data_IF_443344372274
#
_entry.id   IF_443344372274
#
_cell.length_a   1.000
_cell.length_b   1.000
_cell.length_c   1.000
_cell.angle_alpha   90.00
_cell.angle_beta   90.00
_cell.angle_gamma   90.00
#
_symmetry.space_group_name_H-M   'P 1'
#
loop_
_entity.id
_entity.type
_entity.pdbx_description
1 polymer ?
#
# COMPACT_ATOMS: atom_id res chain seq x y z
N UNK A 1 -23.74 -0.79 4.89
CA UNK A 1 -24.43 0.52 5.82
C UNK A 1 -23.08 1.05 5.90
N UNK A 2 -23.24 2.48 5.33
CA UNK A 2 -22.44 4.04 5.40
C UNK A 2 -20.79 3.76 5.34
N UNK A 3 -20.01 3.71 3.75
CA UNK A 3 -18.37 4.08 3.75
C UNK A 3 -18.45 5.67 3.67
N UNK A 4 -18.48 5.86 5.06
CA UNK A 4 -18.03 7.29 5.81
C UNK A 4 -16.60 7.40 5.61
N UNK A 5 -15.87 7.59 4.23
CA UNK A 5 -14.47 8.14 4.37
C UNK A 5 -14.23 9.59 5.12
N UNK A 6 -13.51 8.44 5.84
CA UNK A 6 -12.75 9.68 7.25
C UNK A 6 -11.89 10.54 6.85
N UNK A 7 -11.52 12.08 7.27
CA UNK A 7 -10.57 12.77 6.68
C UNK A 7 -9.28 12.28 7.23
N UNK A 8 -8.04 12.46 6.28
CA UNK A 8 -7.04 12.56 6.59
C UNK A 8 -6.53 13.96 7.65
N UNK A 9 -6.03 12.72 8.91
CA UNK A 9 -5.94 14.01 10.10
C UNK A 9 -4.18 13.81 10.52
N UNK A 10 -4.05 15.06 11.09
CA UNK A 10 -2.35 15.51 10.96
C UNK A 10 -2.09 16.37 12.17
N UNK A 11 -1.09 16.67 12.82
CA UNK A 11 -1.13 17.93 13.83
C UNK A 11 -1.29 19.08 13.02
N UNK A 12 -2.35 19.36 14.14
CA UNK A 12 -2.88 21.28 13.39
C UNK A 12 -4.20 21.10 12.98
N UNK A 13 -4.93 19.80 12.72
CA UNK A 13 -6.04 19.85 12.52
C UNK A 13 -6.96 20.01 13.54
N UNK A 14 -8.03 20.72 13.36
CA UNK A 14 -8.77 21.03 14.49
C UNK A 14 -8.56 22.36 15.83
N UNK A 15 -7.32 22.69 14.79
CA UNK A 15 -6.79 24.08 15.10
C UNK A 15 -6.67 25.27 14.65
N UNK A 16 -5.84 24.52 12.83
CA UNK A 16 -5.49 25.69 12.58
C UNK A 16 -7.25 25.20 10.96
N UNK A 17 -7.74 23.89 11.28
CA UNK A 17 -9.21 23.87 10.70
C UNK A 17 -10.05 23.31 11.22
N UNK A 18 -10.75 24.21 12.02
CA UNK A 18 -11.84 24.07 13.05
C UNK A 18 -12.75 23.05 12.26
N UNK A 19 -13.14 22.74 11.06
CA UNK A 19 -13.86 21.74 10.31
C UNK A 19 -13.53 20.23 10.45
N UNK A 20 -12.29 19.85 11.30
CA UNK A 20 -11.83 18.77 11.43
C UNK A 20 -11.86 18.69 12.61
N UNK A 21 -12.35 19.20 13.59
CA UNK A 21 -12.57 18.82 15.24
C UNK A 21 -13.49 17.80 15.71
N UNK A 22 -14.74 17.44 14.94
CA UNK A 22 -15.65 16.46 15.19
C UNK A 22 -14.51 14.96 14.91
N UNK A 23 -13.92 14.98 13.44
CA UNK A 23 -12.94 13.86 13.37
C UNK A 23 -11.97 13.80 14.18
N UNK A 24 -11.15 14.97 15.10
CA UNK A 24 -10.29 15.14 15.49
C UNK A 24 -10.54 14.39 17.32
N UNK A 25 -12.24 14.21 17.37
CA UNK A 25 -12.66 13.96 18.60
C UNK A 25 -12.95 12.48 18.65
N UNK A 26 -13.47 12.06 17.46
CA UNK A 26 -13.49 10.70 17.21
C UNK A 26 -12.33 9.84 16.83
N UNK A 27 -11.11 10.02 16.98
CA UNK A 27 -9.85 9.76 16.62
C UNK A 27 -9.30 9.67 18.19
N UNK A 28 -9.57 10.86 19.09
CA UNK A 28 -9.07 10.80 20.58
C UNK A 28 -10.08 9.92 20.99
N UNK A 29 -11.31 9.84 21.01
CA UNK A 29 -12.33 8.86 21.20
C UNK A 29 -11.82 7.28 21.16
N UNK A 30 -11.16 6.52 20.11
CA UNK A 30 -10.70 5.53 19.83
C UNK A 30 -9.40 5.04 19.99
N UNK A 31 -8.70 6.03 20.32
CA UNK A 31 -7.13 6.11 21.17
C UNK A 31 -7.29 5.94 22.05
N UNK A 32 -8.12 6.42 23.21
CA UNK A 32 -8.51 6.72 24.69
C UNK A 32 -9.21 5.24 24.75
N UNK A 33 -9.89 4.69 23.95
CA UNK A 33 -11.03 3.46 24.37
C UNK A 33 -9.29 2.36 24.32
N UNK A 34 -8.81 2.34 23.17
CA UNK A 34 -7.45 1.62 22.74
C UNK A 34 -6.54 1.57 23.57
N UNK A 35 -6.80 2.18 24.13
CA UNK A 35 -5.11 3.19 25.40
C UNK A 35 -4.05 3.52 25.24
N UNK A 36 -4.45 3.82 24.03
CA UNK A 36 -3.33 4.85 23.36
C UNK A 36 -3.08 6.34 23.85
N UNK A 37 -3.91 6.77 24.39
CA UNK A 37 -4.46 8.30 24.52
C UNK A 37 -4.87 8.36 26.27
N UNK A 38 -4.82 9.38 27.41
CA UNK A 38 -5.30 8.93 28.47
C UNK A 38 -6.43 10.34 28.41
N UNK A 39 -7.19 9.83 28.60
CA UNK A 39 -8.52 11.01 29.48
C UNK A 39 -7.84 11.89 30.49
N UNK A 40 -7.82 13.33 30.29
CA UNK A 40 -7.85 13.79 31.11
C UNK A 40 -8.68 14.77 31.95
N UNK A 41 -8.88 14.99 33.19
CA UNK A 41 -7.98 15.61 33.83
C UNK A 41 -7.79 14.87 35.00
N UNK A 42 -6.60 15.19 35.92
CA UNK A 42 -6.30 15.56 37.28
C UNK A 42 -6.99 16.57 38.15
N UNK A 43 -7.51 16.64 39.45
CA UNK A 43 -7.76 17.76 39.94
C UNK A 43 -6.87 19.11 40.04
N UNK A 44 -5.73 18.94 40.16
CA UNK A 44 -4.18 19.83 40.31
C UNK A 44 -4.47 20.68 39.00
N UNK A 45 -4.92 19.94 37.81
CA UNK A 45 -4.68 20.58 36.29
C UNK A 45 -6.21 21.87 36.18
N UNK A 46 -7.52 21.80 36.73
CA UNK A 46 -8.19 22.11 37.08
C UNK A 46 -7.82 23.05 37.67
N UNK A 47 -7.20 23.17 39.05
CA UNK A 47 -7.00 24.36 39.84
C UNK A 47 -5.78 25.68 38.98
N UNK A 48 -4.46 25.29 38.08
CA UNK A 48 -3.97 26.05 37.51
C UNK A 48 -4.41 26.57 36.26
N UNK A 49 -5.80 26.08 36.16
CA UNK A 49 -6.33 27.18 34.47
C UNK A 49 -6.07 26.38 33.29
N UNK A 50 -5.26 25.47 33.36
CA UNK A 50 -4.74 24.53 32.07
C UNK A 50 -6.17 23.78 31.51
N UNK A 51 -6.33 24.47 30.36
CA UNK A 51 -7.07 23.01 29.77
C UNK A 51 -6.14 22.00 29.10
N UNK A 52 -6.35 20.94 29.65
CA UNK A 52 -5.59 19.97 29.30
C UNK A 52 -5.89 18.88 28.19
N UNK A 53 -7.07 19.51 27.61
CA UNK A 53 -8.14 18.31 26.79
C UNK A 53 -7.77 19.31 25.56
N UNK A 54 -6.72 19.02 24.24
CA UNK A 54 -6.78 19.40 22.52
C UNK A 54 -8.11 18.76 22.58
N UNK A 55 -9.15 18.69 22.78
CA UNK A 55 -10.63 18.25 22.52
C UNK A 55 -10.77 18.73 21.35
N UNK A 56 -10.86 17.96 20.01
CA UNK A 56 -10.89 18.08 18.85
C UNK A 56 -9.95 18.81 18.13
N UNK A 57 -8.58 19.14 19.08
CA UNK A 57 -7.48 19.47 18.32
C UNK A 57 -5.92 18.19 18.11
N UNK A 58 -5.76 18.04 16.81
CA UNK A 58 -4.46 17.62 17.17
C UNK A 58 -3.45 17.70 17.75
N UNK A 59 -3.29 17.84 18.48
CA UNK A 59 -1.83 18.30 19.43
C UNK A 59 -0.67 17.68 19.04
N UNK A 60 0.15 17.69 19.66
CA UNK A 60 1.95 16.73 20.43
C UNK A 60 0.99 15.29 20.81
N UNK A 61 0.23 15.83 21.97
CA UNK A 61 -0.14 14.75 22.53
C UNK A 61 -1.38 13.45 21.30
N UNK A 62 -1.93 13.80 20.73
CA UNK A 62 -3.00 13.45 19.77
C UNK A 62 -1.95 12.42 18.90
N UNK A 63 -1.09 13.19 18.08
CA UNK A 63 0.25 12.81 16.82
C UNK A 63 1.01 11.93 17.94
N UNK A 64 1.59 11.79 19.05
CA UNK A 64 2.21 10.64 19.72
C UNK A 64 1.26 9.27 20.22
N UNK A 65 0.56 9.69 20.34
CA UNK A 65 -0.64 8.35 20.69
C UNK A 65 -1.11 7.94 18.78
N UNK A 66 -1.13 8.58 18.54
CA UNK A 66 -1.83 7.94 16.91
C UNK A 66 -0.22 7.30 16.26
N UNK A 67 0.80 7.96 16.86
CA UNK A 67 2.53 7.17 16.38
C UNK A 67 2.51 6.15 16.73
N UNK A 68 2.11 5.70 18.42
CA UNK A 68 2.18 4.43 19.34
C UNK A 68 1.17 3.44 18.87
N UNK A 69 -0.07 4.13 17.96
CA UNK A 69 -0.97 3.02 17.50
C UNK A 69 -0.70 2.75 16.32
N UNK A 70 -0.36 3.30 15.52
CA UNK A 70 0.46 3.13 14.35
C UNK A 70 1.39 1.88 14.81
N UNK A 71 2.68 2.17 15.09
CA UNK A 71 3.63 1.29 15.89
C UNK A 71 3.07 -0.05 15.86
N UNK A 72 2.00 -0.24 17.13
CA UNK A 72 1.48 -1.14 17.53
C UNK A 72 0.40 -2.08 16.18
N UNK A 73 0.20 -1.82 15.47
CA UNK A 73 -0.75 -2.32 14.48
C UNK A 73 0.65 -2.38 12.92
N UNK A 74 1.90 -1.56 13.08
CA UNK A 74 2.63 -2.26 11.97
C UNK A 74 2.38 -1.15 10.89
N UNK A 75 1.71 -0.11 11.29
CA UNK A 75 1.35 1.30 10.11
C UNK A 75 2.34 1.87 10.13
N UNK A 76 2.31 2.55 9.11
CA UNK A 76 3.65 3.72 9.27
C UNK A 76 3.30 4.94 10.33
N UNK A 77 4.30 4.93 11.45
CA UNK A 77 4.19 5.71 12.29
C UNK A 77 4.73 6.92 11.85
N UNK A 78 3.90 7.60 11.00
CA UNK A 78 4.48 9.32 10.87
C UNK A 78 3.09 10.01 11.16
N UNK A 79 2.06 9.86 12.36
CA UNK A 79 1.55 10.24 13.18
C UNK A 79 0.65 10.95 12.73
N UNK A 80 -0.13 10.42 11.35
CA UNK A 80 -0.57 11.24 10.57
C UNK A 80 -2.07 10.01 10.02
N UNK A 81 -2.98 10.59 10.63
CA UNK A 81 -4.48 9.38 10.29
C UNK A 81 -5.02 9.49 8.86
N UNK A 82 -4.42 8.88 8.14
CA UNK A 82 -5.15 8.04 6.63
C UNK A 82 -6.14 7.16 7.12
N UNK A 83 -6.81 7.19 5.51
CA UNK A 83 -7.86 5.96 5.79
C UNK A 83 -7.36 4.28 6.39
N UNK A 84 -6.28 4.20 6.17
CA UNK A 84 -5.83 2.64 6.53
C UNK A 84 -5.84 3.08 8.35
N UNK A 85 -5.06 3.94 8.45
CA UNK A 85 -4.76 3.98 10.08
C UNK A 85 -6.68 4.32 10.59
N UNK A 86 -7.33 4.63 10.27
CA UNK A 86 -8.58 4.99 10.51
C UNK A 86 -9.26 3.53 10.24
N UNK A 87 -9.34 2.54 9.34
CA UNK A 87 -9.78 1.58 9.35
C UNK A 87 -9.19 0.31 10.19
N UNK A 88 -7.74 0.53 10.96
CA UNK A 88 -7.15 -0.32 11.87
C UNK A 88 -7.56 0.36 13.13
N UNK A 89 -8.21 1.97 13.35
CA UNK A 89 -8.35 2.04 14.54
C UNK A 89 -9.90 1.30 14.74
N UNK A 90 -10.68 0.92 13.87
CA UNK A 90 -12.30 0.77 13.81
C UNK A 90 -11.65 -0.95 14.31
N UNK A 91 -11.30 -1.92 13.22
CA UNK A 91 -11.15 -3.02 13.31
C UNK A 91 -10.21 -3.50 14.63
N UNK A 92 -9.65 -2.39 15.28
CA UNK A 92 -8.70 -2.55 16.55
C UNK A 92 -10.07 -2.20 18.18
N UNK A 93 -11.10 -1.37 17.66
CA UNK A 93 -12.22 -1.56 18.86
C UNK A 93 -13.78 -2.85 18.65
N UNK A 94 -13.39 -3.12 17.53
CA UNK A 94 -13.83 -4.45 17.42
C UNK A 94 -13.09 -5.29 17.84
N UNK A 95 -12.19 -6.03 17.66
CA UNK A 95 -11.32 -6.94 18.08
C UNK A 95 -10.82 -6.93 19.79
N UNK A 96 -11.10 -8.41 20.47
CA UNK A 96 -11.12 -8.32 21.47
C UNK A 96 -9.57 -8.49 21.94
N UNK A 97 -8.90 -7.42 22.57
CA UNK A 97 -7.78 -7.28 23.13
C UNK A 97 -7.13 -8.62 23.35
N UNK A 98 -5.46 -9.13 23.33
CA UNK A 98 -4.52 -9.67 23.98
C UNK A 98 -4.45 -11.35 23.89
N UNK A 99 -5.11 -12.18 22.53
CA UNK A 99 -5.62 -13.46 22.11
C UNK A 99 -5.23 -13.28 20.72
N UNK A 100 -4.67 -12.95 20.00
CA UNK A 100 -4.51 -13.28 18.36
C UNK A 100 -3.04 -13.81 18.30
N UNK A 101 -3.03 -14.78 17.76
CA UNK A 101 -1.84 -15.14 16.74
C UNK A 101 -1.32 -14.33 15.86
N UNK A 102 0.16 -13.77 16.20
CA UNK A 102 1.02 -13.06 15.01
C UNK A 102 1.45 -13.88 14.08
N UNK A 103 1.61 -13.69 12.88
CA UNK A 103 2.66 -14.24 12.07
C UNK A 103 2.86 -13.15 10.84
N UNK A 104 4.36 -13.22 10.44
CA UNK A 104 5.12 -12.11 9.93
C UNK A 104 4.11 -12.21 7.83
N UNK A 105 3.99 -11.28 7.13
CA UNK A 105 3.84 -11.39 5.96
C UNK A 105 4.83 -11.56 5.31
N UNK A 106 4.01 -12.72 4.60
CA UNK A 106 5.49 -13.51 3.86
C UNK A 106 4.91 -13.46 2.43
N UNK A 107 6.14 -13.74 1.73
CA UNK A 107 6.00 -13.23 0.08
C UNK A 107 7.31 -14.25 -0.50
N UNK A 108 6.96 -14.09 -1.84
CA UNK A 108 7.93 -15.16 -2.72
C UNK A 108 9.75 -14.52 -2.45
N UNK A 109 10.47 -15.38 -2.18
CA UNK A 109 11.92 -15.54 -1.52
C UNK A 109 12.37 -14.99 -0.08
N UNK A 110 11.08 -15.45 0.62
CA UNK A 110 10.94 -15.34 2.19
C UNK A 110 11.55 -17.05 2.15
N UNK A 111 12.29 -16.65 3.37
CA UNK A 111 12.90 -18.07 3.99
C UNK A 111 14.52 -18.22 2.88
N UNK A 112 14.55 -17.67 1.73
CA UNK A 112 15.86 -17.85 0.87
C UNK A 112 16.45 -16.26 1.08
N UNK A 113 15.73 -15.14 0.86
CA UNK A 113 16.39 -13.99 1.26
C UNK A 113 16.81 -13.85 2.36
N UNK A 114 15.85 -14.10 3.34
CA UNK A 114 15.61 -13.78 4.91
C UNK A 114 15.21 -15.10 5.60
N UNK A 115 16.82 -15.60 5.63
CA UNK A 115 16.34 -16.75 6.70
C UNK A 115 15.71 -16.95 7.96
N UNK A 116 16.01 -15.63 8.65
CA UNK A 116 14.61 -16.00 9.70
C UNK A 116 13.70 -15.83 9.68
N UNK A 117 13.03 -15.97 8.43
CA UNK A 117 11.57 -16.34 7.68
C UNK A 117 11.58 -18.38 7.86
N UNK A 118 12.73 -18.23 7.56
CA UNK A 118 12.80 -19.81 7.50
C UNK A 118 11.03 -20.49 8.08
N UNK A 119 11.11 -20.39 9.59
CA UNK A 119 9.98 -21.06 10.66
C UNK A 119 8.77 -20.64 10.12
N UNK A 120 8.30 -19.15 9.65
CA UNK A 120 7.30 -19.14 9.29
C UNK A 120 6.98 -19.57 8.34
N UNK A 121 7.58 -19.51 6.82
CA UNK A 121 7.81 -20.20 5.67
C UNK A 121 7.02 -21.51 6.42
N UNK A 122 7.72 -22.54 6.83
CA UNK A 122 7.25 -24.02 6.74
C UNK A 122 5.99 -23.61 7.47
N UNK A 123 5.70 -22.83 8.36
CA UNK A 123 4.41 -22.93 9.21
C UNK A 123 3.17 -22.52 8.05
N UNK A 124 3.58 -21.81 7.07
CA UNK A 124 2.61 -21.23 5.71
C UNK A 124 2.47 -22.73 4.93
N UNK A 125 3.74 -23.42 4.93
CA UNK A 125 3.91 -24.70 3.48
C UNK A 125 2.60 -25.95 4.65
N UNK A 126 2.73 -25.78 5.71
CA UNK A 126 2.26 -26.80 6.70
C UNK A 126 0.80 -26.59 6.57
N UNK A 127 0.21 -25.19 6.85
CA UNK A 127 -1.17 -25.42 6.85
C UNK A 127 -1.81 -25.12 5.27
N UNK A 128 -0.67 -25.29 4.47
CA UNK A 128 -1.02 -25.41 2.64
C UNK A 128 -1.13 -26.68 2.30
N UNK A 129 -0.73 -27.13 3.16
CA UNK A 129 -0.59 -29.30 2.96
C UNK A 129 -1.76 -29.51 3.40
N UNK A 130 -2.09 -28.95 4.58
CA UNK A 130 -3.33 -29.37 5.39
C UNK A 130 -4.62 -28.80 5.20
N UNK A 131 -4.80 -27.98 4.39
CA UNK A 131 -5.68 -27.15 3.16
C UNK A 131 -5.78 -27.77 2.07
N UNK A 132 -4.70 -28.35 1.57
CA UNK A 132 -5.03 -29.29 0.19
C UNK A 132 -4.17 -28.30 -1.01
N UNK A 133 -3.47 -27.94 -0.88
CA UNK A 133 -2.76 -26.69 -1.87
C UNK A 133 -1.19 -27.01 -2.31
N UNK A 134 -0.57 -27.88 -1.52
CA UNK A 134 0.47 -28.68 -1.52
C UNK A 134 0.55 -29.68 -1.10
N UNK A 135 1.61 -30.77 -1.52
CA UNK A 135 1.83 -31.87 -1.60
C UNK A 135 2.63 -32.58 -0.07
N UNK A 136 1.49 -33.68 0.47
CA UNK A 136 1.76 -33.84 1.44
C UNK A 136 2.96 -34.11 1.80
N UNK A 137 3.27 -35.31 0.89
CA UNK A 137 4.59 -35.92 1.61
C UNK A 137 5.84 -35.26 0.84
N UNK A 138 6.05 -33.85 0.59
CA UNK A 138 6.86 -33.55 0.51
C UNK A 138 7.28 -32.42 1.88
N UNK A 139 8.66 -32.07 1.91
CA UNK A 139 9.03 -31.73 3.27
C UNK A 139 8.40 -30.27 3.19
N UNK A 140 8.34 -29.54 4.19
CA UNK A 140 8.38 -28.16 4.60
C UNK A 140 9.57 -27.44 4.56
N UNK A 141 10.41 -26.69 3.38
CA UNK A 141 11.42 -26.69 3.90
C UNK A 141 11.48 -24.69 4.44
N UNK A 142 10.58 -24.55 4.10
CA UNK A 142 10.71 -23.06 4.71
C UNK A 142 11.13 -21.79 3.60
N UNK A 143 11.27 -22.92 2.57
CA UNK A 143 11.89 -21.77 1.06
C UNK A 143 10.37 -21.39 0.40
N UNK A 144 10.12 -20.16 0.52
CA UNK A 144 9.05 -19.58 -0.48
C UNK A 144 9.39 -19.17 -2.12
N UNK A 145 9.94 -20.53 -2.20
CA UNK A 145 9.86 -20.10 -3.81
C UNK A 145 8.72 -20.11 -4.83
N UNK A 146 8.99 -20.57 -6.06
CA UNK A 146 7.74 -20.52 -6.86
C UNK A 146 6.93 -21.86 -6.59
N UNK A 147 6.96 -22.85 -6.18
CA UNK A 147 5.86 -23.92 -5.88
C UNK A 147 4.95 -23.22 -5.08
N UNK A 148 5.29 -22.87 -3.51
CA UNK A 148 4.54 -21.98 -2.02
C UNK A 148 4.05 -21.05 -3.27
N UNK A 149 4.39 -19.95 -3.68
CA UNK A 149 3.81 -18.89 -4.14
C UNK A 149 2.35 -19.22 -5.10
N UNK A 150 2.49 -20.51 -5.95
CA UNK A 150 1.68 -21.19 -6.49
C UNK A 150 0.23 -21.54 -5.87
N UNK A 151 0.98 -22.46 -4.86
CA UNK A 151 0.18 -22.96 -3.38
C UNK A 151 -0.76 -21.97 -3.13
N UNK A 152 -0.01 -20.71 -2.89
CA UNK A 152 -0.56 -19.49 -1.59
C UNK A 152 -1.94 -18.99 -2.89
N UNK A 153 -1.26 -18.41 -4.39
CA UNK A 153 -2.03 -17.77 -5.06
C UNK A 153 -3.76 -18.80 -5.27
N UNK A 154 -3.56 -20.29 -5.19
CA UNK A 154 -4.37 -21.54 -5.58
C UNK A 154 -5.48 -20.91 -4.08
N UNK A 155 -4.76 -21.00 -3.17
CA UNK A 155 -5.53 -21.02 -1.78
C UNK A 155 -6.41 -19.28 -1.65
N UNK A 156 -5.47 -18.45 -1.74
CA UNK A 156 -6.36 -17.39 -2.19
C UNK A 156 -7.60 -17.50 -2.93
N UNK A 157 -7.21 -17.56 -4.31
CA UNK A 157 -8.35 -17.61 -5.25
C UNK A 157 -9.85 -18.52 -4.63
N UNK A 158 -9.36 -19.52 -3.88
CA UNK A 158 -10.30 -20.19 -3.77
C UNK A 158 -11.42 -19.95 -2.47
N UNK A 159 -10.37 -19.43 -1.41
CA UNK A 159 -11.20 -18.29 -0.80
C UNK A 159 -11.58 -16.72 -1.05
N UNK A 160 -11.75 -16.45 -2.01
CA UNK A 160 -12.36 -15.55 -2.39
C UNK A 160 -11.32 -14.31 -2.45
N UNK A 161 -10.11 -14.70 -2.50
CA UNK A 161 -8.96 -13.40 -1.72
C UNK A 161 -8.26 -13.08 -3.02
N UNK A 162 -7.85 -11.85 -2.50
CA UNK A 162 -6.82 -11.72 -3.89
C UNK A 162 -5.79 -12.50 -4.31
N UNK A 163 -5.11 -12.86 -5.32
CA UNK A 163 -4.27 -13.90 -5.47
C UNK A 163 -3.13 -13.39 -6.10
N UNK A 164 -2.38 -11.95 -4.97
CA UNK A 164 -1.16 -11.83 -5.36
C UNK A 164 -0.39 -12.71 -4.99
N UNK A 165 -0.33 -13.91 -4.12
CA UNK A 165 0.81 -14.60 -3.35
C UNK A 165 1.40 -14.03 -2.24
N UNK A 166 0.74 -12.96 -1.55
CA UNK A 166 0.99 -12.62 -0.33
C UNK A 166 0.35 -13.08 0.81
N UNK A 167 0.91 -13.60 2.20
CA UNK A 167 0.37 -14.25 2.98
C UNK A 167 0.57 -13.40 4.08
N UNK A 168 -0.58 -12.26 3.87
CA UNK A 168 -1.08 -10.87 4.90
C UNK A 168 -1.95 -11.27 5.95
N UNK A 169 -2.82 -10.20 6.66
CA UNK A 169 -3.55 -10.77 7.66
C UNK A 169 -4.88 -11.68 6.72
N UNK A 170 -5.86 -11.19 5.71
CA UNK A 170 -6.76 -11.90 5.44
C UNK A 170 -6.21 -13.41 5.01
N UNK A 171 -5.11 -13.70 4.47
CA UNK A 171 -4.55 -15.07 4.17
C UNK A 171 -4.07 -15.45 5.44
N UNK A 172 -3.42 -15.70 6.25
CA UNK A 172 -3.73 -15.88 7.08
C UNK A 172 -4.39 -16.41 8.09
N UNK A 173 -5.42 -15.33 8.33
CA UNK A 173 -6.99 -15.57 9.04
C UNK A 173 -7.54 -16.88 8.58
N UNK A 174 -7.51 -16.72 7.28
CA UNK A 174 -8.24 -18.27 6.23
C UNK A 174 -7.71 -19.10 6.73
N UNK A 175 -6.55 -19.34 6.78
CA UNK A 175 -5.56 -20.33 6.92
C UNK A 175 -5.76 -21.12 8.32
N UNK A 176 -5.58 -20.56 9.72
CA UNK A 176 -6.05 -20.49 10.92
C UNK A 176 -7.59 -20.82 10.73
N UNK A 177 -8.32 -20.64 9.98
CA UNK A 177 -9.54 -20.06 10.77
C UNK A 177 -9.70 -19.44 11.83
N UNK A 178 -8.77 -18.39 12.07
CA UNK A 178 -9.28 -17.62 13.38
C UNK A 178 -8.68 -15.74 13.22
N UNK A 179 -9.09 -14.81 13.58
CA UNK A 179 -8.61 -13.84 12.92
C UNK A 179 -7.04 -13.63 13.90
N UNK A 180 -6.50 -13.36 12.66
CA UNK A 180 -4.70 -13.14 13.21
C UNK A 180 -4.51 -11.97 12.94
N UNK A 181 -3.23 -11.37 13.67
CA UNK A 181 -2.48 -9.89 13.23
C UNK A 181 -1.31 -10.31 12.54
N UNK A 182 -0.47 -9.57 11.61
CA UNK A 182 0.37 -9.83 10.84
C UNK A 182 1.44 -8.46 11.16
N UNK A 183 2.63 -9.00 11.16
CA UNK A 183 3.97 -7.61 11.39
C UNK A 183 4.20 -7.80 10.19
N UNK A 184 5.26 -6.34 9.65
CA UNK A 184 6.15 -6.41 8.73
C UNK A 184 7.63 -7.22 9.25
N UNK A 185 7.87 -8.29 8.30
CA UNK A 185 9.63 -8.65 8.88
C UNK A 185 10.46 -8.25 8.83
N UNK A 186 10.45 -7.15 7.90
CA UNK A 186 11.64 -6.42 7.73
C UNK A 186 11.18 -5.06 8.32
N UNK A 187 12.74 -4.52 8.69
CA UNK A 187 13.10 -3.26 9.38
C UNK A 187 11.86 -2.23 8.13
N UNK A 188 10.93 -1.74 8.78
CA UNK A 188 10.21 -0.83 7.71
C UNK A 188 11.15 0.04 7.05
N UNK A 189 10.82 0.15 5.62
CA UNK A 189 11.63 0.96 4.79
C UNK A 189 11.18 2.15 4.84
N UNK A 190 9.92 2.81 5.12
CA UNK A 190 9.04 3.53 5.38
C UNK A 190 9.56 4.22 6.71
N UNK A 191 9.79 3.47 7.82
CA UNK A 191 10.38 3.70 9.25
C UNK A 191 12.06 4.53 9.23
N UNK A 192 12.50 4.05 8.44
CA UNK A 192 14.06 4.45 7.74
C UNK A 192 14.11 5.55 6.56
N UNK A 193 13.53 5.56 6.14
CA UNK A 193 13.29 6.87 4.87
C UNK A 193 12.56 8.00 5.69
N UNK A 194 13.27 9.52 5.23
CA UNK A 194 13.04 10.75 5.76
C UNK A 194 12.06 11.46 4.51
N UNK A 195 10.70 11.08 4.86
CA UNK A 195 9.58 11.82 4.08
C UNK A 195 9.91 12.90 3.48
N UNK A 196 10.23 13.70 4.77
CA UNK A 196 10.12 15.30 4.67
C UNK A 196 11.73 15.40 3.48
N UNK A 197 12.61 14.78 3.60
CA UNK A 197 13.72 14.76 2.76
C UNK A 197 13.50 14.15 0.86
N UNK A 198 12.29 13.29 0.88
CA UNK A 198 12.21 12.97 -0.20
C UNK A 198 10.98 13.84 -0.96
N UNK A 199 10.69 14.44 0.06
CA UNK A 199 8.85 15.49 -0.83
C UNK A 199 9.67 16.79 -0.82
N UNK A 200 10.91 16.90 -0.16
CA UNK A 200 11.79 18.34 -0.36
C UNK A 200 12.64 18.08 -1.79
N UNK A 201 12.75 17.09 -1.53
CA UNK A 201 13.61 16.68 -3.37
C UNK A 201 12.81 17.17 -4.97
N UNK A 202 11.44 16.91 -4.50
CA UNK A 202 10.82 17.60 -6.02
C UNK A 202 10.73 18.63 -6.26
N UNK A 203 11.24 19.17 -6.95
CA UNK A 203 11.18 20.82 -7.46
C UNK A 203 9.86 21.08 -7.76
N UNK A 204 8.69 20.76 -8.19
CA UNK A 204 7.26 21.00 -8.02
C UNK A 204 6.83 20.74 -7.42
N UNK A 205 6.40 22.66 -6.51
CA UNK A 205 6.31 22.57 -5.28
C UNK A 205 4.64 22.08 -5.24
N UNK A 206 4.21 22.85 -6.29
CA UNK A 206 2.11 22.39 -6.30
C UNK A 206 2.10 20.91 -6.76
N UNK A 207 3.13 19.92 -6.59
CA UNK A 207 2.99 18.27 -6.52
C UNK A 207 3.08 17.94 -4.89
N UNK A 208 3.31 18.58 -3.99
CA UNK A 208 3.40 18.33 -2.61
C UNK A 208 2.69 17.81 -2.11
N UNK A 209 1.33 18.76 -2.29
CA UNK A 209 0.47 17.93 -1.41
C UNK A 209 -0.10 16.63 -1.92
N UNK A 210 0.31 16.33 -3.06
CA UNK A 210 0.02 14.84 -3.72
C UNK A 210 1.14 13.49 -3.74
N UNK A 211 2.39 14.27 -3.05
CA UNK A 211 3.28 13.85 -3.26
C UNK A 211 3.30 12.99 -1.38
N UNK A 212 2.67 13.87 -0.59
CA UNK A 212 2.14 13.59 0.82
C UNK A 212 1.60 12.19 1.02
N UNK A 213 0.49 12.31 0.43
CA UNK A 213 -0.69 11.61 -0.31
C UNK A 213 -0.14 9.67 -0.61
N UNK A 214 0.46 10.84 -1.93
CA UNK A 214 0.61 8.94 -2.64
C UNK A 214 2.36 8.36 -2.46
N UNK A 215 3.19 9.15 -2.13
CA UNK A 215 4.58 8.50 -1.53
C UNK A 215 4.50 7.28 -0.59
N UNK A 216 4.15 7.81 0.74
CA UNK A 216 3.30 6.69 1.50
C UNK A 216 2.96 5.28 1.24
N UNK A 217 2.24 5.61 0.41
CA UNK A 217 1.01 4.23 -0.23
C UNK A 217 1.89 3.45 -1.19
N UNK A 218 2.67 4.23 -2.36
CA UNK A 218 3.86 3.45 -3.16
C UNK A 218 4.69 2.90 -2.12
N UNK A 219 5.62 3.38 -1.26
CA UNK A 219 6.71 2.77 0.16
C UNK A 219 5.84 1.60 0.52
N UNK A 220 5.05 1.69 0.91
CA UNK A 220 4.17 0.89 1.75
C UNK A 220 3.43 -0.58 0.60
N UNK A 221 3.73 -0.55 -0.27
CA UNK A 221 3.22 -0.91 -1.46
C UNK A 221 4.39 -1.94 -2.21
N UNK A 222 5.28 -0.86 -2.29
CA UNK A 222 6.97 -2.10 -2.43
C UNK A 222 7.06 -2.43 -1.32
N UNK A 223 6.91 -2.12 -0.05
CA UNK A 223 7.61 -2.84 1.06
C UNK A 223 6.88 -4.10 1.20
N UNK A 224 5.47 -4.06 1.17
CA UNK A 224 4.56 -5.45 1.36
C UNK A 224 4.92 -6.31 0.43
N UNK A 225 5.29 -5.79 -0.98
CA UNK A 225 5.45 -6.82 -2.44
C UNK A 225 6.50 -6.76 -2.70
N UNK A 226 7.73 -6.39 -1.87
CA UNK A 226 8.87 -7.24 -2.03
C UNK A 226 9.84 -6.52 -2.66
N UNK A 227 9.43 -5.28 -3.00
CA UNK A 227 10.56 -4.34 -3.39
C UNK A 227 10.86 -3.39 -2.36
N UNK A 228 12.47 -3.91 -2.24
CA UNK A 228 13.41 -2.81 -1.14
C UNK A 228 14.61 -2.64 -1.73
N UNK A 229 14.99 -2.54 -2.77
CA UNK A 229 16.07 -2.51 -3.64
C UNK A 229 15.53 -0.83 -4.28
N UNK A 230 16.75 0.10 -3.11
CA UNK A 230 16.23 1.56 -3.31
C UNK A 230 16.45 2.52 -4.65
N UNK A 231 17.44 1.94 -5.69
CA UNK A 231 17.46 1.88 -7.18
C UNK A 231 15.93 1.38 -7.65
N UNK A 232 14.73 0.58 -7.58
CA UNK A 232 13.84 0.06 -7.96
C UNK A 232 12.86 0.94 -7.21
N UNK A 233 12.79 1.44 -5.98
CA UNK A 233 11.61 2.44 -5.70
C UNK A 233 11.88 3.80 -6.28
N UNK A 234 13.00 4.34 -6.52
CA UNK A 234 13.47 5.56 -6.89
C UNK A 234 13.06 5.85 -8.43
N UNK A 235 13.06 4.45 -9.13
CA UNK A 235 12.39 4.84 -10.47
C UNK A 235 10.89 4.44 -10.23
N UNK A 236 10.33 3.44 -9.31
CA UNK A 236 9.22 3.81 -9.48
C UNK A 236 8.61 5.28 -8.83
N UNK A 237 8.65 5.71 -7.93
CA UNK A 237 8.83 7.01 -7.35
C UNK A 237 8.46 8.34 -8.82
N UNK A 238 9.92 8.14 -9.37
CA UNK A 238 9.69 8.28 -10.88
C UNK A 238 8.48 8.33 -12.11
N UNK A 239 8.89 7.05 -12.16
CA UNK A 239 7.31 6.72 -13.09
C UNK A 239 6.07 7.31 -12.26
N UNK A 240 5.65 7.30 -11.27
CA UNK A 240 4.04 8.07 -10.26
C UNK A 240 4.53 9.40 -10.63
N UNK A 241 5.63 10.28 -10.65
CA UNK A 241 5.40 11.18 -10.72
C UNK A 241 5.27 11.84 -12.08
N UNK A 242 6.40 11.29 -13.48
CA UNK A 242 5.79 11.50 -14.53
C UNK A 242 4.88 11.06 -14.97
N UNK A 243 4.08 9.63 -14.87
CA UNK A 243 2.55 9.26 -15.34
C UNK A 243 1.32 10.22 -14.96
N UNK A 244 1.01 10.23 -13.97
CA UNK A 244 0.31 11.24 -12.73
C UNK A 244 0.45 12.16 -12.31
N UNK A 245 1.50 12.95 -11.82
CA UNK A 245 2.05 13.73 -11.25
C UNK A 245 2.17 13.46 -9.75
N UNK A 246 2.20 12.35 -9.41
CA UNK A 246 2.22 11.22 -8.30
C UNK A 246 0.36 11.58 -7.70
N UNK A 247 -0.27 11.62 -8.90
CA UNK A 247 -1.61 10.83 -8.43
C UNK A 247 -2.14 12.28 -8.19
N UNK A 248 -1.66 13.60 -8.89
CA UNK A 248 -2.38 14.93 -9.42
C UNK A 248 -3.81 14.65 -10.34
N UNK A 249 -3.14 13.27 -11.29
CA UNK A 249 -3.98 12.89 -12.32
C UNK A 249 -4.26 11.45 -12.31
N UNK A 250 -5.50 11.13 -11.24
CA UNK A 250 -5.43 9.37 -10.97
C UNK A 250 -6.63 9.28 -12.32
N UNK A 251 -7.34 9.85 -13.06
CA UNK A 251 -8.06 9.83 -14.13
C UNK A 251 -8.08 11.00 -15.05
N UNK A 252 -8.06 10.12 -16.46
CA UNK A 252 -7.54 10.59 -17.87
C UNK A 252 -8.55 12.04 -18.05
N UNK A 253 -8.24 13.21 -18.25
CA UNK A 253 -9.44 14.26 -18.87
C UNK A 253 -10.23 13.63 -19.90
N UNK A 254 -9.09 13.01 -21.00
CA UNK A 254 -9.92 12.50 -22.14
C UNK A 254 -11.37 11.86 -21.61
N UNK A 255 -12.66 12.29 -23.03
CA UNK A 255 -13.20 11.25 -22.69
C UNK A 255 -13.27 9.94 -22.76
N UNK A 256 -12.55 9.53 -23.19
CA UNK A 256 -11.93 7.85 -23.35
C UNK A 256 -12.33 7.18 -24.67
N UNK A 257 -13.05 7.87 -25.49
CA UNK A 257 -14.03 7.56 -26.89
C UNK A 257 -12.64 7.49 -27.83
N UNK A 258 -11.60 7.90 -27.92
CA UNK A 258 -10.74 7.38 -28.75
C UNK A 258 -10.59 6.39 -28.40
N UNK A 259 -10.75 5.12 -27.52
CA UNK A 259 -9.96 4.47 -26.96
C UNK A 259 -11.28 3.14 -27.41
N UNK A 260 -12.58 3.71 -28.09
CA UNK A 260 -13.68 2.85 -28.50
C UNK A 260 -13.48 2.10 -29.27
N UNK A 261 -13.53 0.29 -29.56
CA UNK A 261 -13.54 -0.14 -30.12
C UNK A 261 -11.95 -0.90 -30.58
N UNK A 262 -11.12 -0.25 -29.80
CA UNK A 262 -9.71 -0.65 -29.77
C UNK A 262 -9.37 -1.86 -29.42
N UNK A 263 -9.64 -2.59 -30.12
CA UNK A 263 -9.21 -4.06 -30.27
C UNK A 263 -8.01 -4.42 -29.30
N UNK A 264 -6.42 -3.87 -29.78
CA UNK A 264 -5.32 -3.69 -29.13
C UNK A 264 -5.68 -3.25 -27.73
N UNK A 265 -6.48 -2.77 -26.91
CA UNK A 265 -6.99 -2.94 -25.54
C UNK A 265 -8.03 -3.83 -25.54
N UNK A 266 -8.52 -4.26 -25.97
CA UNK A 266 -9.79 -5.18 -25.57
C UNK A 266 -10.95 -4.52 -25.86
N UNK A 267 -11.16 -3.76 -26.33
CA UNK A 267 -12.66 -2.17 -26.28
C UNK A 267 -13.18 -3.31 -27.17
N UNK A 268 -14.32 -3.96 -27.29
CA UNK A 268 -14.75 -4.75 -28.06
C UNK A 268 -16.57 -5.28 -27.81
N UNK A 269 -16.93 -3.56 -26.97
CA UNK A 269 -18.15 -3.62 -26.63
C UNK A 269 -18.54 -2.08 -26.30
N UNK A 270 -19.60 -1.69 -27.18
CA UNK A 270 -20.14 -0.53 -26.87
C UNK A 270 -19.81 0.16 -25.77
N UNK A 271 -19.12 1.52 -25.91
CA UNK A 271 -19.11 2.18 -24.18
C UNK A 271 -18.15 2.01 -23.74
N UNK A 272 -16.68 0.31 -24.18
CA UNK A 272 -16.01 0.33 -23.63
C UNK A 272 -14.65 1.78 -23.05
N UNK A 273 -14.15 2.15 -24.71
CA UNK A 273 -13.69 3.14 -24.27
C UNK A 273 -13.45 4.57 -23.32
N UNK A 274 -14.43 5.40 -22.95
CA UNK A 274 -14.67 5.76 -21.75
C UNK A 274 -14.85 5.29 -20.87
N UNK A 275 -15.68 4.07 -20.20
CA UNK A 275 -15.58 2.89 -19.31
C UNK A 275 -14.16 2.90 -18.83
N UNK A 276 -13.18 2.51 -19.14
CA UNK A 276 -12.08 2.00 -19.83
C UNK A 276 -10.96 2.89 -19.98
N UNK A 277 -11.01 4.15 -19.49
CA UNK A 277 -9.86 5.30 -19.65
C UNK A 277 -8.97 4.84 -18.92
N UNK A 278 -7.84 5.89 -19.13
CA UNK A 278 -6.57 5.32 -18.28
C UNK A 278 -6.99 5.99 -16.82
N UNK A 279 -6.18 5.29 -15.68
CA UNK A 279 -6.33 5.62 -14.22
C UNK A 279 -5.15 5.23 -13.31
N UNK A 280 -5.29 5.32 -12.47
CA UNK A 280 -3.95 5.68 -11.84
C UNK A 280 -2.96 5.73 -11.89
N UNK A 281 -1.51 5.45 -11.08
CA UNK A 281 -0.27 6.58 -11.16
C UNK A 281 0.10 6.06 -12.56
N UNK A 282 -0.04 4.74 -13.28
CA UNK A 282 0.74 4.28 -14.27
C UNK A 282 -0.40 4.64 -15.64
N UNK A 283 -1.83 5.15 -15.40
CA UNK A 283 -2.59 5.25 -16.26
C UNK A 283 -3.26 3.48 -17.11
N UNK A 284 -3.63 2.76 -16.30
CA UNK A 284 -3.84 1.71 -17.30
C UNK A 284 -5.13 1.45 -17.90
N UNK A 285 -5.45 1.66 -19.00
CA UNK A 285 -5.70 1.95 -20.03
C UNK A 285 -6.68 0.49 -20.68
N UNK A 286 -8.07 0.49 -21.38
CA UNK A 286 -8.81 -1.15 -22.08
C UNK A 286 -9.20 -2.10 -20.95
N UNK A 287 -10.17 -2.02 -21.55
CA UNK A 287 -11.11 -3.54 -21.03
C UNK A 287 -9.98 -4.51 -20.70
N UNK A 288 -9.03 -5.16 -21.43
CA UNK A 288 -8.01 -6.14 -21.19
C UNK A 288 -7.07 -5.48 -20.01
N UNK A 289 -7.01 -4.83 -19.88
CA UNK A 289 -5.80 -4.61 -18.55
C UNK A 289 -7.30 -4.33 -17.51
N UNK A 290 -8.08 -3.73 -17.36
CA UNK A 290 -8.97 -3.71 -16.10
C UNK A 290 -9.82 -5.09 -15.85
N UNK A 291 -9.91 -6.26 -16.63
CA UNK A 291 -9.91 -7.18 -16.53
C UNK A 291 -9.00 -8.42 -16.14
N UNK A 292 -7.20 -8.10 -16.71
CA UNK A 292 -6.42 -8.57 -15.91
C UNK A 292 -5.90 -8.43 -14.77
N UNK A 293 -5.92 -7.02 -14.44
CA UNK A 293 -6.02 -6.30 -12.97
C UNK A 293 -7.10 -6.94 -11.90
N UNK A 294 -8.72 -6.79 -12.68
CA UNK A 294 -9.61 -7.30 -12.02
C UNK A 294 -9.23 -8.90 -11.41
N UNK A 295 -8.50 -9.72 -11.61
CA UNK A 295 -8.42 -10.88 -11.92
C UNK A 295 -6.88 -11.34 -10.43
N UNK A 296 -6.06 -10.17 -10.89
CA UNK A 296 -4.39 -10.45 -10.04
C UNK A 296 -4.96 -9.85 -8.46
N UNK A 297 -5.82 -8.78 -8.84
CA UNK A 297 -5.99 -7.75 -7.33
C UNK A 297 -7.55 -8.42 -6.79
N UNK A 298 -8.30 -9.10 -7.59
CA UNK A 298 -9.34 -9.49 -6.79
C UNK A 298 -10.98 -9.04 -6.39
N UNK A 299 -10.49 -7.75 -7.09
CA UNK A 299 -11.21 -6.51 -7.01
C UNK A 299 -11.79 -6.26 -8.38
N UNK A 300 -13.40 -6.44 -8.39
CA UNK A 300 -14.20 -6.37 -9.48
C UNK A 300 -13.52 -4.59 -10.39
N UNK A 301 -12.81 -5.07 -11.04
CA UNK A 301 -11.86 -3.46 -12.07
C UNK A 301 -13.19 -3.40 -13.40
N UNK A 302 -13.63 -4.83 -13.65
CA UNK A 302 -14.51 -4.44 -15.02
C UNK A 302 -16.18 -3.83 -14.62
N UNK A 303 -16.54 -4.37 -13.56
CA UNK A 303 -17.74 -3.70 -12.99
C UNK A 303 -17.65 -2.06 -12.49
N UNK A 304 -16.70 -1.95 -11.78
CA UNK A 304 -16.58 -1.01 -10.96
C UNK A 304 -15.02 -0.09 -11.39
N UNK A 305 -14.53 -0.11 -12.52
CA UNK A 305 -13.91 0.33 -13.41
C UNK A 305 -13.03 1.94 -12.29
N UNK A 306 -13.62 2.73 -11.86
CA UNK A 306 -13.01 4.02 -11.07
C UNK A 306 -11.97 3.76 -9.67
N UNK A 307 -12.45 2.19 -9.15
CA UNK A 307 -11.68 1.68 -8.43
C UNK A 307 -9.83 1.67 -8.55
N UNK A 308 -9.48 1.67 -9.72
CA UNK A 308 -8.14 1.88 -10.25
C UNK A 308 -7.71 2.85 -9.94
N UNK A 309 -8.19 4.38 -9.94
CA UNK A 309 -8.38 5.42 -9.62
C UNK A 309 -8.22 5.63 -7.99
N UNK A 310 -8.38 4.76 -7.27
CA UNK A 310 -8.33 5.09 -5.33
C UNK A 310 -6.71 4.63 -5.30
N UNK A 311 -6.26 5.78 -4.33
CA UNK A 311 -4.67 5.88 -4.22
C UNK A 311 -3.76 4.51 -3.92
N UNK A 312 -4.68 3.94 -2.85
CA UNK A 312 -4.15 2.45 -2.22
C UNK A 312 -3.87 1.31 -3.58
N UNK A 313 -4.62 1.49 -4.25
CA UNK A 313 -4.82 0.27 -4.97
C UNK A 313 -4.18 0.56 -6.43
N UNK A 314 -4.21 2.02 -6.75
CA UNK A 314 -3.15 2.27 -7.78
C UNK A 314 -1.81 2.17 -7.70
N UNK A 315 -1.38 2.39 -6.17
CA UNK A 315 -0.35 1.71 -5.58
C UNK A 315 0.39 0.34 -5.97
N UNK A 316 -0.55 -0.30 -5.41
CA UNK A 316 -0.65 -1.67 -5.52
C UNK A 316 -0.50 -1.91 -7.10
N UNK A 317 -1.58 -1.47 -8.37
CA UNK A 317 -1.02 -1.93 -9.84
C UNK A 317 0.20 -1.30 -9.90
N UNK A 318 0.47 0.02 -9.82
CA UNK A 318 2.07 0.34 -9.73
C UNK A 318 3.27 -0.64 -9.61
N UNK A 319 3.35 -0.77 -8.47
CA UNK A 319 4.47 -1.46 -7.55
C UNK A 319 4.68 -3.50 -8.29
N UNK A 320 3.53 -3.57 -8.29
CA UNK A 320 2.77 -5.26 -8.27
C UNK A 320 3.38 -5.35 -10.12
N UNK A 321 2.96 -4.30 -11.18
CA UNK A 321 2.97 -4.40 -12.50
C UNK A 321 4.36 -3.95 -12.94
N UNK A 322 5.38 -3.02 -12.03
CA UNK A 322 6.69 -2.78 -12.46
C UNK A 322 7.33 -4.44 -11.80
N UNK A 323 7.33 -4.77 -10.86
CA UNK A 323 7.79 -5.78 -10.17
C UNK A 323 7.45 -6.82 -11.35
N UNK A 324 6.60 -7.50 -11.71
CA UNK A 324 6.47 -8.72 -12.20
C UNK A 324 6.43 -8.49 -13.79
N UNK A 325 6.10 -7.41 -13.73
CA UNK A 325 6.42 -6.76 -15.72
C UNK A 325 5.21 -6.75 -16.00
N UNK A 326 3.73 -6.75 -15.78
CA UNK A 326 2.42 -7.01 -16.29
C UNK A 326 2.29 -6.07 -17.55
N UNK A 327 2.52 -4.79 -17.38
CA UNK A 327 2.16 -4.30 -18.49
C UNK A 327 3.03 -4.22 -19.64
N UNK A 328 4.25 -4.60 -20.29
CA UNK A 328 5.08 -4.79 -21.09
C UNK A 328 5.57 -6.30 -21.31
N UNK A 329 5.51 -7.27 -20.17
CA UNK A 329 7.06 -8.17 -19.52
C UNK A 329 8.52 -7.78 -19.32
N UNK A 330 8.79 -6.36 -19.10
CA UNK A 330 9.91 -5.81 -18.70
C UNK A 330 9.35 -5.50 -17.29
N UNK A 331 10.91 -5.97 -16.47
CA UNK A 331 10.31 -5.98 -15.12
C UNK A 331 11.17 -4.91 -14.62
N UNK A 332 10.99 -4.71 -12.85
CA UNK A 332 12.04 -3.91 -12.53
C UNK A 332 13.89 -4.54 -12.38
N UNK A 333 13.59 -5.95 -11.98
CA UNK A 333 14.77 -7.03 -11.54
C UNK A 333 15.78 -6.67 -12.79
N UNK A 334 14.97 -7.17 -14.19
CA UNK A 334 15.97 -6.71 -15.65
C UNK A 334 17.08 -5.67 -15.83
N UNK A 335 16.41 -4.11 -15.12
CA UNK A 335 17.22 -3.13 -15.40
C UNK A 335 17.84 -2.73 -13.66
N UNK A 336 17.28 -2.85 -12.89
CA UNK A 336 17.78 -2.21 -12.01
C UNK A 336 18.33 -3.17 -10.67
N UNK A 337 18.77 -4.22 -9.63
CA UNK A 337 19.25 -4.48 -8.97
C UNK A 337 20.45 -4.18 -8.55
N UNK A 338 20.97 -4.39 -6.93
CA UNK A 338 22.08 -3.89 -6.25
C UNK A 338 22.90 -2.63 -6.65
N UNK A 339 24.03 -3.22 -7.14
CA UNK A 339 24.71 -1.43 -8.23
C UNK A 339 24.17 -1.49 -9.66
N UNK A 340 23.51 -2.23 -10.33
CA UNK A 340 23.10 -1.91 -11.52
C UNK A 340 21.59 -1.05 -11.27
N UNK A 341 22.01 0.01 -12.02
CA UNK A 341 21.04 1.52 -11.94
C UNK A 341 20.35 1.89 -13.92
N UNK A 342 20.09 0.83 -14.46
CA UNK A 342 19.83 1.25 -15.95
C UNK A 342 18.17 1.77 -16.00
N UNK A 343 18.45 3.36 -15.68
CA UNK A 343 17.10 3.78 -15.38
C UNK A 343 16.26 4.41 -16.79
N UNK A 344 17.38 4.74 -17.70
CA UNK A 344 16.79 4.87 -18.91
C UNK A 344 16.28 3.51 -19.64
N UNK A 345 16.64 2.59 -19.65
CA UNK A 345 15.80 1.55 -20.02
C UNK A 345 15.02 0.69 -19.53
N UNK A 346 14.82 0.90 -18.52
CA UNK A 346 13.72 0.63 -17.22
C UNK A 346 12.36 1.26 -17.67
N UNK A 347 12.31 2.21 -18.36
CA UNK A 347 11.17 2.77 -19.32
C UNK A 347 10.53 2.26 -19.89
N UNK A 348 10.87 0.68 -20.79
CA UNK A 348 10.65 -0.52 -21.57
C UNK A 348 9.78 -1.33 -20.19
N UNK A 349 9.66 -1.00 -19.04
CA UNK A 349 8.27 -1.50 -18.18
C UNK A 349 7.12 -1.05 -18.16
N UNK A 350 6.77 0.33 -18.49
CA UNK A 350 5.68 0.97 -18.35
C UNK A 350 5.45 1.59 -20.25
N UNK A 351 6.25 1.56 -21.05
CA UNK A 351 5.89 2.12 -22.20
C UNK A 351 7.38 1.84 -23.09
N UNK A 352 7.40 2.01 -24.58
CA UNK A 352 8.51 2.38 -25.18
C UNK A 352 9.64 3.47 -24.20
N UNK A 353 10.45 3.90 -25.33
CA UNK A 353 11.88 4.75 -24.34
C UNK A 353 11.40 5.89 -24.52
N UNK A 354 10.00 6.20 -24.80
CA UNK A 354 9.41 7.69 -24.74
C UNK A 354 9.96 8.28 -23.26
N UNK A 355 10.17 10.01 -23.35
CA UNK A 355 11.44 10.61 -22.12
C UNK A 355 11.77 9.37 -21.13
N UNK A 356 12.41 8.79 -21.86
CA UNK A 356 13.11 7.59 -20.80
C UNK A 356 14.10 8.57 -20.09
N UNK A 357 15.22 9.28 -21.23
CA UNK A 357 16.10 9.97 -20.07
C UNK A 357 15.51 11.28 -18.86
N UNK A 358 14.50 11.71 -19.47
CA UNK A 358 13.90 12.42 -18.33
C UNK A 358 12.89 12.04 -17.17
N UNK A 359 12.84 10.53 -16.94
CA UNK A 359 12.24 9.63 -16.19
C UNK A 359 13.24 9.32 -15.56
N UNK A 360 14.80 8.69 -15.99
CA UNK A 360 15.89 8.24 -16.05
C UNK A 360 16.51 8.89 -14.65
N UNK A 361 16.50 10.82 -14.90
CA UNK A 361 16.98 12.16 -14.47
C UNK A 361 16.07 11.96 -13.06
N UNK A 362 14.68 11.84 -13.17
CA UNK A 362 14.10 11.76 -12.11
C UNK A 362 14.69 10.36 -11.02
N UNK A 363 14.21 9.47 -11.54
CA UNK A 363 14.76 8.46 -10.16
C UNK A 363 16.43 8.78 -9.92
N UNK A 364 17.35 9.38 -10.39
CA UNK A 364 18.27 9.65 -9.75
C UNK A 364 18.25 10.42 -8.89
N UNK A 365 17.47 11.67 -8.88
CA UNK A 365 17.02 12.91 -7.67
C UNK A 365 16.48 11.93 -6.45
N UNK A 366 15.55 11.04 -6.49
CA UNK A 366 14.81 10.16 -5.86
C UNK A 366 16.33 8.91 -5.28
N UNK A 367 16.68 8.48 -5.66
CA UNK A 367 17.69 7.91 -5.66
C UNK A 367 18.84 8.50 -4.36
N UNK A 368 19.32 9.40 -4.86
CA UNK A 368 19.88 10.75 -4.02
C UNK A 368 19.15 10.67 -2.34
N UNK A 369 18.11 10.82 -2.43
CA UNK A 369 17.62 11.25 -1.08
C UNK A 369 17.16 10.39 -0.52
N UNK A 370 16.65 8.80 -0.86
CA UNK A 370 16.82 7.52 -0.65
C UNK A 370 17.71 7.25 0.31
#
# INVERSE_FOLDING_TARGET
MLSNEYPVLRRGDGIDYPELRESVKLLQKLLIELGFLKEGTTLFDRWIGRSETDEGQFGRKTEAAVKRFQESRSLIADGVVWSYTWDALFKAKEATPGKLRRHAVLRIRDGIDYPQLLPEVRTLQDLLKKEGFMEPSEPSDGLFGPDTLNAVKNFQNSRGLVADGMVGQETWSLLWNEPIEVYLPYNNLISSLNLDRIIASIPYRELHPYAWESIPLILRSCDINGVIDLGQIAYILATAEHESRLGQWMEELASGWAYEWRSDLGNNRSGDGPRYKGRGFVQITGRRNYTDWSGRLGIDLVNVPEKAAEPDLAAKILVIGMRDGTFTNHRLGQYIWGSRRDFYNARRIVNRLDRAAHIAAIAEEYYRVL
#
